data_IF_834915725145
#
_entry.id   IF_834915725145
#
_cell.length_a   1.000
_cell.length_b   1.000
_cell.length_c   1.000
_cell.angle_alpha   90.00
_cell.angle_beta   90.00
_cell.angle_gamma   90.00
#
_symmetry.space_group_name_H-M   'P 1'
#
loop_
_entity.id
_entity.type
_entity.pdbx_description
1 polymer ?
#
# COMPACT_ATOMS: atom_id res chain seq x y z
N UNK A 1 4.05 11.70 12.22
CA UNK A 1 4.77 10.70 11.24
C UNK A 1 5.55 9.72 11.73
N UNK A 2 5.35 8.51 11.66
CA UNK A 2 5.32 7.33 11.96
C UNK A 2 6.89 6.77 11.45
N UNK A 3 8.11 6.27 11.84
CA UNK A 3 8.98 5.62 11.04
C UNK A 3 8.30 4.24 10.26
N UNK A 4 8.90 4.13 9.15
CA UNK A 4 8.81 2.68 8.59
C UNK A 4 9.14 1.93 9.16
N UNK A 5 8.57 0.46 9.09
CA UNK A 5 9.85 -0.56 9.72
C UNK A 5 10.93 -1.14 9.21
N UNK A 6 12.21 -1.44 9.71
CA UNK A 6 13.22 -1.93 9.15
C UNK A 6 13.35 -2.89 8.14
N UNK A 7 12.34 -3.41 7.94
CA UNK A 7 12.23 -4.36 6.75
C UNK A 7 12.23 -3.52 5.72
N UNK A 8 11.44 -2.27 5.75
CA UNK A 8 11.08 -1.52 4.60
C UNK A 8 12.22 -0.45 4.31
N UNK A 9 13.19 -1.05 2.92
CA UNK A 9 14.57 0.40 2.91
C UNK A 9 13.92 1.29 2.04
N UNK A 10 13.05 2.17 2.49
CA UNK A 10 12.81 3.78 1.67
C UNK A 10 13.63 4.58 2.27
N UNK A 11 14.37 5.47 1.93
CA UNK A 11 14.80 6.57 2.49
C UNK A 11 14.00 7.91 2.38
N UNK A 12 13.62 8.59 3.56
CA UNK A 12 12.75 9.70 3.96
C UNK A 12 12.56 10.44 2.87
N UNK A 13 11.62 10.90 2.48
CA UNK A 13 11.25 11.69 1.19
C UNK A 13 10.03 11.35 0.36
N UNK A 14 9.89 11.53 -0.27
CA UNK A 14 8.32 11.85 -1.36
C UNK A 14 8.95 10.18 -1.97
N UNK A 15 7.65 9.13 -1.93
CA UNK A 15 7.97 8.16 -2.71
C UNK A 15 6.87 7.63 -3.14
N UNK A 16 6.66 6.40 -4.22
CA UNK A 16 5.60 5.97 -4.24
C UNK A 16 5.32 4.90 -3.57
N UNK A 17 4.33 4.37 -3.26
CA UNK A 17 3.87 3.41 -2.79
C UNK A 17 2.54 2.44 -3.51
N UNK A 18 3.25 1.13 -3.33
CA UNK A 18 2.29 -0.40 -4.15
C UNK A 18 2.15 -1.15 -3.24
N UNK A 19 1.18 -1.52 -3.47
CA UNK A 19 0.86 -2.91 -2.93
C UNK A 19 -0.82 -3.95 -3.43
N UNK A 20 -0.66 -4.90 -2.98
CA UNK A 20 -1.22 -5.56 -3.84
C UNK A 20 -2.74 -6.12 -2.69
N UNK A 21 -3.57 -5.95 -2.86
CA UNK A 21 -5.04 -6.19 -1.81
C UNK A 21 -5.80 -7.60 -2.87
N UNK A 22 -6.21 -7.91 -1.51
CA UNK A 22 -7.20 -8.43 -1.66
C UNK A 22 -8.66 -7.71 -1.16
N UNK A 23 -9.70 -7.89 -1.97
CA UNK A 23 -10.77 -7.08 -1.96
C UNK A 23 -12.02 -7.08 -2.74
N UNK A 24 -13.34 -6.81 -1.96
CA UNK A 24 -14.28 -6.81 -3.05
C UNK A 24 -14.52 -6.07 -3.71
N UNK A 25 -14.07 -4.79 -3.72
CA UNK A 25 -14.02 -3.56 -4.66
C UNK A 25 -13.28 -2.78 -4.53
N UNK A 26 -13.05 -1.58 -5.50
CA UNK A 26 -11.66 -0.62 -5.55
C UNK A 26 -11.94 0.23 -4.02
N UNK A 27 -13.40 0.74 -3.69
CA UNK A 27 -13.40 1.25 -2.68
C UNK A 27 -12.86 0.72 -1.93
N UNK A 28 -12.94 -0.39 -1.35
CA UNK A 28 -12.27 -1.37 -0.66
C UNK A 28 -10.49 -1.23 -0.49
N UNK A 29 -10.82 -2.00 -1.48
CA UNK A 29 -8.89 -1.90 -1.76
C UNK A 29 -8.34 -0.33 -1.61
N UNK A 30 -8.71 1.15 -1.93
CA UNK A 30 -7.93 2.25 -1.61
C UNK A 30 -8.56 2.44 -0.07
N UNK A 31 -9.33 1.97 0.54
CA UNK A 31 -9.38 2.42 1.98
C UNK A 31 -8.75 1.37 2.43
N UNK A 32 -8.42 0.16 2.77
CA UNK A 32 -7.24 -0.41 2.68
C UNK A 32 -5.54 -0.13 2.43
N UNK A 33 -5.63 0.05 1.51
CA UNK A 33 -4.21 1.17 0.86
C UNK A 33 -4.15 2.25 1.97
N UNK A 34 -4.83 2.99 2.66
CA UNK A 34 -4.68 4.17 3.17
C UNK A 34 -4.56 3.85 4.81
N UNK A 35 -4.63 3.01 5.39
CA UNK A 35 -4.83 2.32 6.75
C UNK A 35 -3.73 1.88 6.61
N UNK A 36 -3.12 0.92 5.82
CA UNK A 36 -2.04 0.37 5.98
C UNK A 36 -0.55 0.90 5.47
N UNK A 37 -0.95 2.15 4.54
CA UNK A 37 0.18 3.20 4.40
C UNK A 37 0.17 4.16 5.74
N UNK A 38 -0.92 4.40 6.61
CA UNK A 38 -0.27 5.22 7.75
C UNK A 38 -0.31 4.43 9.02
N UNK A 39 -0.31 2.96 9.32
CA UNK A 39 0.03 2.21 9.92
C UNK A 39 1.54 1.32 9.93
N UNK A 40 2.36 1.80 8.83
CA UNK A 40 3.41 1.52 8.40
C UNK A 40 4.18 3.24 8.21
N UNK A 41 3.18 4.16 8.79
CA UNK A 41 4.64 5.39 8.81
C UNK A 41 4.34 6.19 7.15
N UNK A 42 3.58 5.70 6.39
CA UNK A 42 3.67 6.25 5.36
C UNK A 42 2.32 7.21 4.82
N UNK A 43 2.33 8.44 4.89
CA UNK A 43 1.63 9.53 4.62
C UNK A 43 0.69 9.32 2.83
N UNK A 44 -0.15 9.33 2.35
CA UNK A 44 -0.80 9.07 1.16
C UNK A 44 -1.44 10.40 1.09
N UNK A 45 -0.78 11.51 -0.09
CA UNK A 45 -0.68 12.92 -0.05
C UNK A 45 -1.44 13.58 -1.16
N UNK A 46 -1.70 12.31 -2.36
CA UNK A 46 -1.88 12.36 -3.14
C UNK A 46 -3.26 11.08 -3.81
N UNK A 47 -3.28 10.91 -4.95
CA UNK A 47 -4.26 10.30 -5.57
C UNK A 47 -4.15 8.69 -5.02
N UNK A 48 -4.68 7.94 -4.64
CA UNK A 48 -4.38 5.95 -4.96
C UNK A 48 -5.07 5.37 -6.30
N UNK A 49 -4.51 4.98 -6.90
CA UNK A 49 -4.58 4.35 -8.33
C UNK A 49 -4.73 3.00 -8.42
N UNK A 50 -6.14 1.98 -8.50
CA UNK A 50 -6.41 0.90 -8.01
C UNK A 50 -6.36 0.42 -9.63
N UNK A 51 -5.98 -1.11 -9.52
CA UNK A 51 -6.07 -1.74 -10.68
C UNK A 51 -6.45 -3.07 -10.55
N UNK A 52 -7.29 -3.79 -11.30
CA UNK A 52 -7.70 -4.83 -11.20
C UNK A 52 -6.64 -5.71 -12.09
N UNK A 53 -5.74 -6.89 -11.03
CA UNK A 53 -4.85 -7.87 -11.53
C UNK A 53 -5.80 -9.52 -11.40
N UNK A 54 -5.12 -10.51 -12.21
CA UNK A 54 -5.60 -11.64 -11.77
C UNK A 54 -5.08 -12.14 -10.80
N UNK A 55 -5.63 -12.88 -9.61
CA UNK A 55 -4.98 -13.27 -8.41
C UNK A 55 -4.37 -13.91 -8.32
N UNK A 56 -3.01 -13.63 -7.47
CA UNK A 56 -1.44 -14.19 -7.25
C UNK A 56 -1.83 -15.16 -6.04
N UNK A 57 -2.69 -14.74 -5.02
CA UNK A 57 -2.99 -15.67 -3.36
C UNK A 57 -4.32 -16.16 -3.76
N UNK A 58 -4.64 -17.37 -2.80
CA UNK A 58 -6.02 -17.52 -2.99
C UNK A 58 -6.82 -16.34 -2.34
N UNK A 59 -8.06 -16.15 -2.00
CA UNK A 59 -8.82 -15.52 -1.75
C UNK A 59 -8.93 -15.57 0.34
N UNK A 60 -8.95 -14.53 0.82
CA UNK A 60 -8.70 -15.10 2.35
C UNK A 60 -10.37 -14.71 3.27
N UNK A 61 -10.30 -14.87 3.92
CA UNK A 61 -12.20 -14.20 5.14
C UNK A 61 -11.49 -13.42 4.99
N UNK A 62 -10.50 -12.20 5.55
CA UNK A 62 -10.48 -10.99 5.63
C UNK A 62 -9.40 -9.88 4.53
N UNK A 63 -10.04 -9.35 4.21
CA UNK A 63 -9.09 -8.16 3.28
C UNK A 63 -8.02 -7.73 3.83
N UNK A 64 -6.88 -8.53 3.05
CA UNK A 64 -5.45 -8.26 3.27
C UNK A 64 -4.48 -7.91 1.95
N UNK A 65 -3.57 -7.27 2.85
CA UNK A 65 -2.49 -5.76 2.05
C UNK A 65 -1.25 -7.55 2.15
N UNK A 66 -0.85 -7.23 0.52
CA UNK A 66 0.77 -7.95 0.59
C UNK A 66 1.29 -7.22 -0.29
N UNK A 67 2.91 -7.97 -0.54
CA UNK A 67 3.81 -7.29 -1.13
C UNK A 67 3.95 -5.61 -1.83
N UNK A 68 3.95 -5.45 -0.53
CA UNK A 68 3.92 -3.41 0.04
C UNK A 68 5.44 -3.50 -0.66
N UNK A 69 5.60 -1.92 -1.67
CA UNK A 69 6.70 -1.95 -2.00
C UNK A 69 6.76 -0.50 -2.14
N UNK A 70 8.06 0.16 -2.19
CA UNK A 70 8.33 1.68 -2.31
C UNK A 70 9.73 2.04 -3.02
N UNK A 71 8.64 2.81 -4.08
CA UNK A 71 9.72 3.56 -4.93
C UNK A 71 10.10 5.05 -4.88
N UNK A 72 11.28 5.46 -4.06
CA UNK A 72 11.19 6.99 -4.00
C UNK A 72 11.72 7.64 -5.68
N UNK A 73 11.32 8.99 -5.31
CA UNK A 73 11.76 9.63 -6.55
C UNK A 73 12.31 11.06 -5.67
N UNK A 74 12.83 11.82 -6.77
CA UNK A 74 13.18 12.96 -6.42
C UNK A 74 12.05 14.31 -6.62
N UNK A 75 11.79 15.09 -6.07
CA UNK A 75 11.00 16.02 -6.14
C UNK A 75 11.20 17.33 -6.34
#
# INVERSE_FOLDING_TARGET
MGELPERWKCRRGPAWMAMKAWALDAGEAEHMTRLIAQHIGFAVTGEVLVYETEPQVAPQESPHGYDIQFTPYDG
#
